data_IF_692067725329
#
_entry.id   IF_692067725329
#
_cell.length_a   1.000
_cell.length_b   1.000
_cell.length_c   1.000
_cell.angle_alpha   90.00
_cell.angle_beta   90.00
_cell.angle_gamma   90.00
#
_symmetry.space_group_name_H-M   'P 1'
#
loop_
_entity.id
_entity.type
_entity.pdbx_description
1 polymer ?
#
# COMPACT_ATOMS: atom_id res chain seq x y z
N UNK A 1 47.53 -14.68 -25.57
CA UNK A 1 46.81 -14.80 -24.95
C UNK A 1 46.39 -13.13 -23.90
N UNK A 2 46.08 -11.99 -24.83
CA UNK A 2 46.47 -10.58 -23.95
C UNK A 2 45.02 -9.87 -24.55
N UNK A 3 44.12 -10.71 -25.41
CA UNK A 3 42.90 -9.74 -25.68
C UNK A 3 41.66 -10.40 -24.68
N UNK A 4 41.50 -11.20 -23.83
CA UNK A 4 40.67 -11.66 -22.76
C UNK A 4 41.01 -11.60 -21.50
N UNK A 5 41.70 -10.56 -21.33
CA UNK A 5 42.56 -9.58 -20.42
C UNK A 5 42.25 -8.01 -20.28
N UNK A 6 42.03 -7.82 -21.71
CA UNK A 6 41.55 -6.18 -21.95
C UNK A 6 39.99 -6.10 -21.96
N UNK A 7 38.75 -7.93 -22.56
CA UNK A 7 37.80 -7.44 -22.38
C UNK A 7 37.14 -7.70 -20.59
N UNK A 8 37.74 -8.08 -20.05
CA UNK A 8 37.73 -8.48 -18.78
C UNK A 8 37.74 -7.23 -17.35
N UNK A 9 39.19 -6.04 -18.05
CA UNK A 9 39.49 -5.01 -17.12
C UNK A 9 38.19 -4.05 -18.16
N UNK A 10 38.10 -3.98 -18.91
CA UNK A 10 37.11 -3.21 -20.33
C UNK A 10 35.60 -3.20 -19.34
N UNK A 11 35.09 -4.06 -18.60
CA UNK A 11 34.01 -4.11 -17.84
C UNK A 11 34.38 -3.53 -16.07
N UNK A 12 35.13 -3.22 -16.12
CA UNK A 12 35.29 -2.68 -14.85
C UNK A 12 35.71 -1.41 -14.70
N UNK A 13 35.19 -0.24 -15.78
CA UNK A 13 34.99 1.39 -15.98
C UNK A 13 34.09 1.38 -16.93
N UNK A 14 32.76 1.85 -16.56
CA UNK A 14 31.65 2.48 -17.57
C UNK A 14 30.70 1.61 -18.04
N UNK A 15 30.33 0.82 -16.78
CA UNK A 15 28.41 0.67 -16.82
C UNK A 15 28.35 0.57 -15.10
N UNK A 16 28.05 2.03 -14.82
CA UNK A 16 27.36 2.96 -13.75
C UNK A 16 25.77 2.44 -14.66
N UNK A 17 25.09 1.88 -14.37
CA UNK A 17 23.60 1.88 -14.66
C UNK A 17 22.83 3.43 -14.56
N UNK A 18 22.28 4.02 -15.86
CA UNK A 18 21.86 5.34 -15.32
C UNK A 18 21.00 5.26 -14.26
N UNK A 19 20.27 3.87 -13.84
CA UNK A 19 19.47 4.00 -12.01
C UNK A 19 20.41 4.11 -10.81
N UNK A 20 21.60 3.12 -11.30
CA UNK A 20 22.87 3.50 -10.31
C UNK A 20 23.17 5.33 -9.95
N UNK A 21 23.50 5.50 -11.33
CA UNK A 21 23.50 6.99 -11.43
C UNK A 21 22.51 7.69 -10.46
N UNK A 22 21.05 7.25 -10.91
CA UNK A 22 20.09 8.10 -10.14
C UNK A 22 20.13 8.18 -8.63
N UNK A 23 20.43 6.90 -8.24
CA UNK A 23 20.38 6.55 -7.14
C UNK A 23 21.24 7.70 -5.75
N UNK A 24 22.71 7.05 -6.45
CA UNK A 24 23.75 7.76 -5.89
C UNK A 24 23.65 9.42 -5.40
N UNK A 25 22.67 9.95 -6.14
CA UNK A 25 22.23 11.40 -5.56
C UNK A 25 21.38 11.14 -4.20
N UNK A 26 20.26 10.06 -3.45
CA UNK A 26 19.66 10.23 -2.71
C UNK A 26 20.45 9.64 -1.43
N UNK A 27 20.50 9.78 -0.23
CA UNK A 27 21.05 9.29 0.84
C UNK A 27 20.57 7.98 0.83
N UNK A 28 21.32 7.33 1.74
CA UNK A 28 20.85 6.13 2.26
C UNK A 28 19.97 5.95 3.35
N UNK A 29 19.66 7.06 4.30
CA UNK A 29 19.31 7.56 5.34
C UNK A 29 17.68 8.07 5.31
N UNK A 30 17.18 8.02 3.86
CA UNK A 30 15.86 8.40 3.51
C UNK A 30 14.54 7.67 4.31
N UNK A 31 13.74 8.05 4.73
CA UNK A 31 12.27 7.64 5.38
C UNK A 31 11.85 6.60 4.64
N UNK A 32 11.87 7.19 2.94
CA UNK A 32 11.31 6.78 1.92
C UNK A 32 12.18 7.05 0.79
N UNK A 33 11.81 6.23 -0.12
CA UNK A 33 12.30 6.08 -1.60
C UNK A 33 11.58 5.46 -2.83
N UNK A 34 11.31 5.80 -3.37
CA UNK A 34 10.30 5.30 -4.90
C UNK A 34 10.91 5.55 -6.06
N UNK A 35 10.93 4.71 -6.94
CA UNK A 35 10.76 4.48 -8.81
C UNK A 35 9.70 4.43 -9.37
N UNK A 36 9.60 5.54 -10.28
CA UNK A 36 8.42 5.18 -11.25
C UNK A 36 9.03 5.08 -12.45
N UNK A 37 8.15 4.35 -13.06
CA UNK A 37 7.89 4.59 -15.04
C UNK A 37 6.54 5.09 -15.53
N UNK A 38 7.08 6.94 -15.20
CA UNK A 38 5.81 7.59 -15.52
C UNK A 38 5.45 7.59 -17.05
N UNK A 39 6.03 7.47 -18.23
CA UNK A 39 5.62 7.39 -19.12
C UNK A 39 4.44 5.92 -19.35
N UNK A 40 5.34 4.82 -18.85
CA UNK A 40 4.78 3.79 -18.74
C UNK A 40 3.08 3.59 -17.87
N UNK A 41 3.36 4.64 -16.93
CA UNK A 41 2.22 4.72 -15.98
C UNK A 41 0.66 5.50 -16.43
N UNK A 42 1.19 6.76 -17.53
CA UNK A 42 0.54 7.30 -18.33
C UNK A 42 -0.11 6.63 -19.22
N UNK A 43 1.28 5.83 -19.94
CA UNK A 43 0.22 5.03 -21.75
C UNK A 43 -0.65 4.05 -20.74
N UNK A 44 -0.48 3.53 -19.95
CA UNK A 44 -1.49 2.68 -19.23
C UNK A 44 -3.01 3.07 -18.74
N UNK A 45 -2.58 4.44 -18.34
CA UNK A 45 -3.50 5.22 -18.06
C UNK A 45 -4.78 5.73 -19.50
N UNK A 46 -4.05 5.79 -20.83
CA UNK A 46 -4.96 5.80 -21.88
C UNK A 46 -3.90 7.16 -22.98
N UNK A 47 -3.18 7.75 -22.25
CA UNK A 47 -2.23 8.70 -22.93
C UNK A 47 -1.51 8.25 -24.25
N UNK A 48 -1.10 8.58 -25.17
CA UNK A 48 -0.18 8.27 -26.28
C UNK A 48 0.56 9.53 -26.77
N UNK A 49 1.59 9.25 -26.28
CA UNK A 49 2.97 10.08 -26.69
C UNK A 49 3.18 9.91 -27.61
N UNK A 50 3.43 10.95 -28.65
CA UNK A 50 4.05 11.19 -30.18
C UNK A 50 4.37 12.15 -30.69
N UNK A 51 4.93 12.71 -31.49
CA UNK A 51 5.98 13.59 -32.13
C UNK A 51 4.70 15.04 -32.32
N UNK A 52 3.96 14.99 -32.28
CA UNK A 52 2.55 16.48 -32.07
C UNK A 52 1.98 16.89 -30.99
N UNK A 53 2.25 15.86 -29.32
CA UNK A 53 2.08 16.09 -28.27
C UNK A 53 1.02 14.98 -27.97
N UNK A 54 0.79 14.94 -26.93
CA UNK A 54 0.31 13.61 -25.99
C UNK A 54 -1.36 13.70 -26.56
N UNK A 55 -1.38 12.46 -26.80
CA UNK A 55 -3.01 12.18 -27.03
C UNK A 55 -4.14 11.58 -26.08
N UNK A 56 -5.24 11.59 -26.05
CA UNK A 56 -5.86 10.65 -24.75
C UNK A 56 -6.70 9.30 -25.89
N UNK A 57 -6.38 8.21 -25.26
CA UNK A 57 -7.79 7.62 -26.05
C UNK A 57 -9.14 7.16 -25.02
N UNK A 58 -10.16 8.11 -25.46
CA UNK A 58 -11.54 7.51 -25.13
C UNK A 58 -11.57 8.31 -22.96
N UNK A 59 -10.03 9.20 -22.80
CA UNK A 59 -10.60 9.61 -21.53
C UNK A 59 -10.92 11.04 -21.85
N UNK A 60 -12.07 11.82 -21.20
CA UNK A 60 -11.86 13.07 -20.62
C UNK A 60 -10.35 14.23 -20.51
N UNK A 61 -10.35 14.99 -20.71
CA UNK A 61 -9.14 15.95 -20.93
C UNK A 61 -8.89 16.31 -19.50
N UNK A 62 -7.29 15.88 -18.79
CA UNK A 62 -7.88 16.35 -17.97
C UNK A 62 -7.56 18.13 -17.36
N UNK A 63 -7.67 17.79 -16.26
CA UNK A 63 -8.01 19.32 -15.90
C UNK A 63 -7.16 19.48 -14.46
N UNK A 64 -6.57 20.56 -14.33
CA UNK A 64 -5.61 21.27 -12.87
C UNK A 64 -4.18 20.91 -13.12
N UNK A 65 -4.14 20.14 -11.64
CA UNK A 65 -2.61 19.78 -11.68
C UNK A 65 -2.01 18.30 -12.19
N UNK A 66 -3.13 17.57 -12.49
CA UNK A 66 -2.98 16.39 -13.35
C UNK A 66 -2.87 16.67 -15.12
N UNK A 67 -3.20 18.10 -15.44
CA UNK A 67 -3.15 18.13 -17.05
C UNK A 67 -1.84 18.80 -16.65
N UNK A 68 -1.39 19.67 -15.61
CA UNK A 68 0.22 20.07 -15.94
C UNK A 68 0.85 19.56 -15.38
N UNK A 69 0.90 17.74 -15.05
CA UNK A 69 1.98 16.54 -15.00
C UNK A 69 2.33 16.35 -16.25
N UNK A 70 0.61 16.03 -17.18
CA UNK A 70 0.70 15.20 -18.22
C UNK A 70 1.21 16.17 -18.95
N UNK A 71 1.25 17.25 -19.36
CA UNK A 71 1.86 18.64 -20.21
C UNK A 71 3.35 18.96 -20.07
N UNK A 72 3.66 18.39 -19.04
CA UNK A 72 5.55 18.51 -18.30
C UNK A 72 5.92 17.03 -19.30
N UNK A 73 5.33 16.05 -18.69
CA UNK A 73 5.86 14.58 -19.24
C UNK A 73 6.01 14.28 -20.47
N UNK A 74 4.77 15.24 -21.20
CA UNK A 74 4.79 15.50 -23.21
C UNK A 74 6.57 16.05 -23.36
N UNK A 75 6.12 17.36 -22.50
CA UNK A 75 7.38 18.33 -23.50
C UNK A 75 8.97 17.65 -23.01
N UNK A 76 8.72 16.94 -22.07
CA UNK A 76 10.19 16.15 -21.21
C UNK A 76 10.50 15.08 -22.36
N UNK A 77 9.24 14.15 -22.39
CA UNK A 77 9.14 13.18 -23.52
C UNK A 77 9.61 13.28 -25.30
N UNK A 78 9.23 14.48 -25.59
CA UNK A 78 9.59 14.66 -27.03
C UNK A 78 10.68 15.62 -26.59
N UNK A 79 11.30 16.15 -26.00
CA UNK A 79 12.55 17.13 -25.90
C UNK A 79 13.56 15.88 -25.99
N UNK A 80 13.41 14.68 -25.94
CA UNK A 80 14.23 13.46 -25.57
C UNK A 80 16.19 13.85 -24.66
N UNK A 81 15.29 14.96 -23.80
CA UNK A 81 16.65 14.62 -22.92
C UNK A 81 16.43 14.75 -21.28
N UNK A 82 15.51 13.97 -21.53
CA UNK A 82 15.22 13.18 -19.87
C UNK A 82 14.10 12.08 -20.29
N UNK A 83 14.81 10.90 -19.42
CA UNK A 83 14.09 9.31 -19.37
C UNK A 83 12.65 9.67 -18.60
N UNK A 84 11.23 10.05 -18.53
CA UNK A 84 10.65 10.00 -17.55
C UNK A 84 9.94 8.39 -17.18
N UNK A 85 10.57 7.76 -17.81
CA UNK A 85 10.42 6.14 -17.31
C UNK A 85 11.58 5.71 -16.09
N UNK A 86 12.22 7.08 -15.84
CA UNK A 86 13.36 6.68 -14.90
C UNK A 86 13.57 7.81 -14.05
N UNK A 87 12.49 8.24 -13.15
CA UNK A 87 12.34 8.98 -11.88
C UNK A 87 12.34 8.36 -10.72
N UNK A 88 13.31 8.92 -10.17
CA UNK A 88 13.62 8.24 -8.82
C UNK A 88 12.56 9.79 -8.37
N UNK A 89 12.18 9.36 -6.33
CA UNK A 89 12.06 10.36 -5.77
C UNK A 89 11.88 10.14 -4.05
N UNK A 90 12.17 10.60 -3.36
CA UNK A 90 12.50 10.16 -1.86
C UNK A 90 12.03 11.48 -0.90
N UNK A 91 11.83 11.29 0.02
CA UNK A 91 11.37 11.82 1.88
C UNK A 91 12.82 12.01 2.58
N UNK A 92 12.85 12.94 3.11
CA UNK A 92 14.38 12.27 4.11
C UNK A 92 13.30 12.60 5.60
N UNK A 93 14.65 12.34 6.84
CA UNK A 93 13.63 12.33 7.88
C UNK A 93 13.13 14.03 8.15
N UNK A 94 13.40 15.14 7.52
CA UNK A 94 12.91 16.37 7.98
C UNK A 94 11.50 16.32 7.15
N UNK A 95 11.03 15.70 5.93
CA UNK A 95 9.84 15.23 5.66
C UNK A 95 9.82 16.13 4.42
N UNK A 96 10.76 16.61 3.97
CA UNK A 96 11.31 17.00 2.30
C UNK A 96 10.83 16.03 1.63
N UNK A 97 10.28 16.72 0.49
CA UNK A 97 9.95 15.24 -1.14
C UNK A 97 11.35 16.03 -2.19
N UNK A 98 11.65 15.33 -2.47
CA UNK A 98 12.14 15.35 -3.49
C UNK A 98 12.48 14.45 -4.90
N UNK A 99 12.35 14.99 -5.51
CA UNK A 99 11.27 13.96 -7.09
C UNK A 99 12.75 14.69 -8.27
N UNK A 100 13.70 13.35 -8.89
CA UNK A 100 14.69 13.63 -9.73
C UNK A 100 15.06 12.51 -11.29
N UNK A 101 15.26 13.13 -12.07
CA UNK A 101 15.69 12.53 -13.11
C UNK A 101 16.69 12.71 -13.58
N UNK A 102 17.66 11.88 -14.62
CA UNK A 102 19.21 12.20 -15.31
C UNK A 102 18.35 13.37 -16.50
N UNK A 103 18.64 14.56 -16.88
CA UNK A 103 19.18 15.12 -17.80
C UNK A 103 20.37 15.20 -18.58
N UNK A 104 20.58 14.90 -20.01
CA UNK A 104 21.41 14.66 -20.72
C UNK A 104 22.19 15.90 -21.18
N UNK A 105 20.62 17.03 -21.06
CA UNK A 105 21.52 18.55 -21.52
C UNK A 105 20.68 19.43 -20.38
N UNK A 106 21.03 20.01 -19.58
CA UNK A 106 20.33 21.02 -19.07
C UNK A 106 20.04 22.19 -19.38
N UNK A 107 20.59 22.91 -20.37
CA UNK A 107 20.11 24.05 -21.22
C UNK A 107 18.49 23.82 -22.21
N UNK A 108 19.29 22.85 -22.59
CA UNK A 108 17.57 22.18 -23.64
C UNK A 108 16.55 21.51 -22.82
N UNK A 109 17.08 21.24 -21.46
CA UNK A 109 15.78 20.69 -20.57
C UNK A 109 15.09 21.80 -20.48
N UNK A 110 15.74 23.20 -19.96
CA UNK A 110 14.74 24.29 -19.19
C UNK A 110 14.33 25.18 -20.81
N UNK A 111 15.12 25.04 -21.71
CA UNK A 111 14.46 25.69 -23.26
C UNK A 111 12.74 24.85 -23.37
N UNK A 112 13.50 23.68 -23.68
CA UNK A 112 11.93 22.68 -23.45
C UNK A 112 10.73 22.84 -22.81
N UNK A 113 11.19 22.90 -21.57
CA UNK A 113 10.45 23.06 -20.56
C UNK A 113 9.93 24.15 -20.22
N UNK A 114 9.83 25.29 -20.83
CA UNK A 114 9.96 26.98 -20.66
C UNK A 114 8.72 27.34 -20.10
N UNK A 115 8.05 26.49 -21.29
CA UNK A 115 6.02 26.91 -21.16
C UNK A 115 5.62 26.58 -20.18
N UNK A 116 6.13 25.34 -19.49
CA UNK A 116 5.34 24.89 -18.43
C UNK A 116 6.56 25.17 -16.74
N UNK A 117 7.26 26.01 -17.26
CA UNK A 117 8.05 26.14 -15.99
C UNK A 117 9.21 27.47 -16.29
N UNK A 118 8.51 28.04 -15.33
CA UNK A 118 9.17 29.61 -15.71
C UNK A 118 10.95 29.91 -14.94
N UNK A 119 11.60 29.49 -15.38
CA UNK A 119 12.90 29.15 -15.25
C UNK A 119 13.83 30.61 -15.19
N UNK A 120 14.72 30.77 -13.99
CA UNK A 120 15.47 31.96 -13.64
C UNK A 120 16.69 31.48 -14.52
N UNK A 121 17.36 32.44 -14.74
CA UNK A 121 19.09 32.31 -14.39
C UNK A 121 19.50 31.82 -14.20
N UNK A 122 20.48 31.09 -14.29
CA UNK A 122 21.09 29.86 -13.72
C UNK A 122 22.00 30.68 -12.47
N UNK A 123 22.03 30.71 -11.44
CA UNK A 123 22.65 30.73 -9.84
C UNK A 123 23.12 29.56 -8.95
N UNK A 124 24.49 29.69 -8.44
CA UNK A 124 25.23 28.55 -7.50
C UNK A 124 24.78 27.54 -8.47
N UNK A 125 24.86 26.96 -9.85
CA UNK A 125 25.30 25.97 -10.74
C UNK A 125 23.67 25.42 -10.87
N UNK A 126 22.61 26.18 -10.68
CA UNK A 126 21.33 25.65 -10.82
C UNK A 126 20.59 26.71 -11.82
N UNK A 127 19.89 26.54 -12.54
CA UNK A 127 18.51 27.04 -12.90
C UNK A 127 17.04 27.06 -12.31
N UNK A 128 16.70 27.85 -11.82
CA UNK A 128 15.13 27.55 -10.54
C UNK A 128 14.14 27.85 -12.23
N UNK A 129 13.06 27.19 -11.37
CA UNK A 129 11.31 27.30 -11.76
C UNK A 129 10.63 26.87 -10.62
N UNK A 130 9.25 27.38 -10.96
CA UNK A 130 8.14 27.16 -10.11
C UNK A 130 6.87 25.98 -10.60
N UNK A 131 6.73 24.93 -10.76
CA UNK A 131 5.65 24.39 -11.34
C UNK A 131 5.00 23.15 -10.27
N UNK A 132 3.46 23.42 -9.90
CA UNK A 132 2.49 22.61 -9.11
C UNK A 132 3.29 23.05 -7.97
N UNK A 133 3.80 23.68 -7.68
CA UNK A 133 3.71 24.28 -5.91
C UNK A 133 5.23 23.27 -5.51
N UNK A 134 6.48 23.05 -6.20
CA UNK A 134 7.42 23.21 -6.18
C UNK A 134 8.31 23.40 -6.54
N UNK A 135 9.50 23.77 -5.86
CA UNK A 135 10.48 24.34 -6.65
C UNK A 135 11.27 23.43 -7.52
N UNK A 136 11.51 23.54 -9.03
CA UNK A 136 12.03 22.74 -10.32
C UNK A 136 13.26 23.09 -10.21
N UNK A 137 14.24 22.90 -10.35
CA UNK A 137 15.84 22.89 -10.51
C UNK A 137 16.37 22.31 -11.17
N UNK A 138 17.59 22.51 -12.16
CA UNK A 138 17.80 21.73 -13.38
C UNK A 138 19.78 22.27 -13.46
N UNK A 139 20.70 21.37 -12.91
CA UNK A 139 21.33 21.70 -13.72
C UNK A 139 22.34 20.55 -12.83
N UNK A 140 23.99 20.19 -13.02
CA UNK A 140 24.84 19.39 -12.44
C UNK A 140 24.19 17.73 -13.43
N UNK A 141 23.62 18.12 -14.70
CA UNK A 141 23.23 16.58 -15.39
C UNK A 141 21.97 16.51 -14.84
N UNK A 142 20.72 16.74 -14.27
CA UNK A 142 19.79 17.09 -13.41
C UNK A 142 18.44 17.68 -13.41
N UNK A 143 17.37 16.99 -13.37
CA UNK A 143 16.34 17.81 -12.72
C UNK A 143 15.82 17.25 -11.22
N UNK A 144 15.78 17.91 -10.51
CA UNK A 144 14.95 17.92 -9.24
C UNK A 144 13.62 18.96 -9.39
N UNK A 145 12.79 18.43 -8.32
CA UNK A 145 11.26 18.88 -7.96
C UNK A 145 11.78 18.49 -6.49
N UNK A 146 11.20 19.86 -5.66
CA UNK A 146 10.96 20.08 -4.18
C UNK A 146 10.23 20.81 -3.63
N UNK A 147 10.04 20.47 -2.34
CA UNK A 147 8.73 21.17 -1.54
C UNK A 147 9.80 22.32 -0.49
N UNK A 148 11.02 22.09 -0.54
CA UNK A 148 11.93 22.99 0.50
C UNK A 148 11.89 23.98 -0.20
N UNK A 149 11.74 25.30 1.12
CA UNK A 149 11.75 26.43 0.78
C UNK A 149 13.14 27.01 0.08
N UNK A 150 14.05 26.68 0.45
CA UNK A 150 15.56 26.56 0.12
C UNK A 150 16.11 25.94 -0.78
N UNK A 151 15.30 25.52 -2.17
CA UNK A 151 15.37 24.24 -2.79
C UNK A 151 17.08 24.21 -3.02
N UNK A 152 17.75 24.45 -3.39
CA UNK A 152 19.64 25.01 -4.13
C UNK A 152 19.79 24.23 -2.67
N UNK A 153 19.51 25.01 -1.17
CA UNK A 153 20.61 24.66 -0.34
C UNK A 153 19.84 22.95 0.00
N UNK A 154 18.66 22.61 -0.40
CA UNK A 154 18.12 21.69 0.40
C UNK A 154 18.27 20.31 -0.27
N UNK A 155 18.72 19.98 -1.97
CA UNK A 155 19.54 19.45 -3.09
C UNK A 155 21.07 19.38 -2.67
N UNK A 156 21.66 20.10 -2.34
CA UNK A 156 23.10 20.27 -1.78
C UNK A 156 23.27 19.64 -0.76
N UNK A 157 22.88 19.53 0.17
CA UNK A 157 22.58 19.23 1.40
C UNK A 157 22.43 17.43 1.30
N UNK A 158 21.50 17.29 0.83
CA UNK A 158 20.79 16.02 0.11
C UNK A 158 21.93 15.23 -0.47
N UNK A 159 22.43 15.77 -1.57
CA UNK A 159 23.73 15.30 -2.44
C UNK A 159 25.12 15.18 -1.47
N UNK A 160 25.29 15.98 -0.28
CA UNK A 160 26.31 16.00 0.52
C UNK A 160 26.26 14.45 1.00
N UNK A 161 25.14 14.40 1.84
CA UNK A 161 24.61 13.34 2.45
C UNK A 161 25.14 11.74 1.70
N UNK A 162 24.53 12.18 0.39
CA UNK A 162 24.29 11.00 -0.46
C UNK A 162 25.95 10.73 -1.12
N UNK A 163 27.08 11.38 -1.04
CA UNK A 163 28.19 11.46 -1.02
C UNK A 163 29.30 10.97 -0.31
N UNK A 164 28.42 10.53 1.34
CA UNK A 164 28.95 10.03 2.26
C UNK A 164 28.31 8.99 2.75
N UNK A 165 27.16 8.28 1.94
CA UNK A 165 26.46 7.11 1.98
C UNK A 165 25.34 7.23 1.61
N UNK A 166 25.48 6.74 -0.01
CA UNK A 166 24.86 6.83 -1.06
C UNK A 166 23.69 5.11 -1.22
N UNK A 167 22.39 5.92 -1.57
CA UNK A 167 21.25 4.95 -1.30
C UNK A 167 22.01 3.25 -2.20
N UNK A 168 22.98 3.48 -3.07
CA UNK A 168 23.14 2.20 -4.22
C UNK A 168 24.41 1.52 -2.67
N UNK A 169 24.32 2.36 -1.75
CA UNK A 169 25.20 1.33 -0.30
C UNK A 169 24.21 0.15 0.15
N UNK A 170 22.84 0.37 -0.16
CA UNK A 170 21.62 -0.37 0.12
C UNK A 170 21.31 -1.20 -1.13
N UNK A 171 22.03 -2.21 -1.55
CA UNK A 171 22.65 -2.98 -3.03
C UNK A 171 20.78 -4.07 -2.90
N UNK A 172 20.05 -4.18 -1.87
CA UNK A 172 19.21 -5.19 -2.03
C UNK A 172 18.00 -4.05 -2.26
N UNK A 173 17.64 -2.94 -1.81
CA UNK A 173 16.58 -2.24 -1.73
C UNK A 173 16.75 -1.16 -3.66
N UNK A 174 18.29 -1.12 -3.95
CA UNK A 174 18.28 -0.63 -5.10
C UNK A 174 18.10 -1.99 -6.32
N UNK A 175 18.26 -2.96 -5.82
CA UNK A 175 17.68 -3.95 -6.88
C UNK A 175 16.45 -4.06 -6.99
N UNK A 176 15.38 -3.94 -5.53
CA UNK A 176 14.14 -4.38 -5.88
C UNK A 176 13.89 -2.84 -6.31
N UNK A 177 14.35 -1.27 -6.32
CA UNK A 177 13.38 -0.14 -7.13
C UNK A 177 13.71 -0.71 -8.27
N UNK A 178 14.76 -1.00 -8.90
CA UNK A 178 15.27 -1.33 -10.07
C UNK A 178 14.53 -2.43 -11.44
N UNK A 179 13.45 -3.42 -9.90
CA UNK A 179 12.61 -3.89 -10.84
C UNK A 179 11.36 -3.34 -12.07
N UNK A 180 11.22 -4.52 -12.15
CA UNK A 180 10.13 -3.78 -13.93
C UNK A 180 8.48 -3.50 -13.61
N UNK A 181 8.49 -3.09 -12.26
CA UNK A 181 6.96 -2.67 -11.95
C UNK A 181 7.10 -1.20 -12.45
N UNK A 182 5.43 -0.61 -12.85
CA UNK A 182 5.37 0.64 -12.83
C UNK A 182 5.94 1.47 -11.79
N UNK A 183 5.72 0.72 -10.81
CA UNK A 183 5.81 1.73 -9.43
C UNK A 183 7.06 0.76 -8.44
N UNK A 184 8.23 0.83 -7.89
CA UNK A 184 8.73 0.57 -6.71
C UNK A 184 9.03 1.36 -5.51
N UNK A 185 9.12 1.17 -4.31
CA UNK A 185 9.09 1.71 -3.45
C UNK A 185 9.44 0.79 -2.11
N UNK A 186 10.37 1.92 -1.14
CA UNK A 186 10.91 1.37 0.02
C UNK A 186 10.54 2.20 1.10
N UNK A 187 10.14 1.60 2.28
CA UNK A 187 9.86 2.27 3.28
C UNK A 187 10.80 1.92 4.60
N UNK A 188 11.71 2.98 5.49
CA UNK A 188 12.33 2.65 6.44
C UNK A 188 11.27 1.91 7.53
N UNK A 189 11.24 1.23 8.03
CA UNK A 189 10.14 0.44 9.15
C UNK A 189 10.49 1.54 10.43
N UNK A 190 11.93 1.99 10.96
CA UNK A 190 12.48 2.93 11.86
C UNK A 190 11.61 4.27 11.49
N UNK A 191 11.30 4.96 10.36
CA UNK A 191 10.64 6.03 9.95
C UNK A 191 9.17 5.65 10.90
N UNK A 192 8.42 4.71 9.87
CA UNK A 192 7.31 4.26 10.64
C UNK A 192 6.82 4.00 12.31
N UNK A 193 7.85 3.88 12.83
CA UNK A 193 7.92 3.69 14.50
C UNK A 193 8.52 5.18 14.87
N UNK A 194 7.29 6.10 14.42
CA UNK A 194 7.01 7.43 15.58
C UNK A 194 8.17 7.65 17.00
N UNK A 195 8.98 7.61 17.37
CA UNK A 195 9.71 7.44 18.48
C UNK A 195 10.68 6.80 18.69
N UNK A 196 11.26 6.11 17.71
CA UNK A 196 12.77 5.74 17.61
C UNK A 196 13.59 6.89 17.83
N UNK A 197 14.86 6.23 18.86
CA UNK A 197 16.45 7.40 18.86
C UNK A 197 16.78 7.63 17.40
N UNK A 198 16.86 9.23 17.20
CA UNK A 198 17.89 9.21 16.21
C UNK A 198 19.22 8.97 16.16
N UNK A 199 19.51 7.66 15.55
CA UNK A 199 20.78 7.39 15.29
C UNK A 199 21.20 7.47 13.48
N UNK A 200 21.67 8.69 13.83
CA UNK A 200 22.37 9.76 12.45
C UNK A 200 23.16 8.46 12.34
N UNK A 201 23.33 7.69 10.72
CA UNK A 201 24.64 7.21 10.13
C UNK A 201 24.34 5.83 9.20
N UNK A 202 24.77 6.01 8.33
CA UNK A 202 24.75 5.14 7.34
C UNK A 202 24.38 3.36 7.92
N UNK A 203 25.33 3.26 8.73
CA UNK A 203 25.15 1.93 9.83
C UNK A 203 23.78 1.54 10.27
N UNK A 204 23.41 2.75 10.86
CA UNK A 204 21.91 2.56 11.08
C UNK A 204 20.91 2.00 9.87
N UNK A 205 21.06 2.38 8.99
CA UNK A 205 20.18 2.67 7.78
C UNK A 205 20.19 1.23 7.30
N UNK A 206 21.79 0.68 7.44
CA UNK A 206 22.05 -0.84 6.97
C UNK A 206 21.79 -1.69 7.92
N UNK A 207 21.35 -1.29 9.14
CA UNK A 207 20.72 -2.26 9.89
C UNK A 207 19.09 -2.05 9.93
N UNK A 208 18.65 -1.21 9.56
CA UNK A 208 17.04 -1.07 9.56
C UNK A 208 16.33 -1.76 8.29
N UNK A 209 15.17 -2.12 8.95
CA UNK A 209 14.56 -3.14 8.10
C UNK A 209 13.43 -2.16 7.39
N UNK A 210 13.32 -2.65 6.01
CA UNK A 210 12.45 -2.11 4.81
C UNK A 210 11.31 -2.72 4.27
N UNK A 211 10.20 -1.87 4.19
CA UNK A 211 9.03 -2.64 3.65
C UNK A 211 8.71 -2.12 2.30
N UNK A 212 9.05 -2.89 1.83
CA UNK A 212 8.69 -2.77 -0.03
C UNK A 212 7.53 -2.94 -0.88
N UNK A 213 7.27 -1.75 -1.65
CA UNK A 213 6.05 -2.15 -2.78
C UNK A 213 6.38 -2.05 -4.01
N UNK A 214 6.09 -2.92 -4.90
CA UNK A 214 6.15 -2.88 -6.47
C UNK A 214 5.06 -3.27 -6.82
N UNK A 215 4.36 -2.08 -7.67
CA UNK A 215 3.23 -2.69 -8.66
C UNK A 215 3.12 -2.57 -10.15
N UNK A 216 2.68 -3.60 -10.70
CA UNK A 216 2.30 -3.67 -11.96
C UNK A 216 1.43 -3.74 -12.43
N UNK A 217 1.16 -3.86 -13.56
CA UNK A 217 -0.44 -4.04 -14.88
C UNK A 217 -0.08 -5.72 -14.98
N UNK A 218 -1.17 -6.59 -14.87
CA UNK A 218 -1.11 -8.07 -15.42
C UNK A 218 -2.59 -8.53 -15.65
N UNK A 219 -2.38 -9.03 -16.74
CA UNK A 219 -4.05 -9.00 -17.32
C UNK A 219 -4.84 -7.93 -17.03
N UNK A 220 -4.60 -7.33 -17.23
CA UNK A 220 -5.60 -5.97 -17.03
C UNK A 220 -6.09 -6.11 -15.69
N UNK A 221 -5.27 -6.42 -14.82
CA UNK A 221 -4.86 -5.94 -13.06
C UNK A 221 -3.80 -5.13 -12.33
N UNK A 222 -4.13 -4.20 -11.68
CA UNK A 222 -3.32 -4.07 -10.90
C UNK A 222 -2.70 -4.64 -9.78
N UNK A 223 -1.40 -5.45 -9.84
CA UNK A 223 -1.11 -6.31 -9.38
C UNK A 223 0.43 -5.44 -7.82
N UNK A 224 0.12 -5.48 -6.96
CA UNK A 224 1.53 -5.03 -5.99
C UNK A 224 1.32 -6.58 -5.21
N UNK A 225 2.92 -6.39 -4.91
CA UNK A 225 3.87 -7.38 -4.04
C UNK A 225 4.60 -6.15 -3.07
N UNK A 226 4.67 -7.18 -1.93
CA UNK A 226 4.96 -6.32 -0.74
C UNK A 226 6.58 -7.49 0.26
N UNK A 227 7.73 -7.01 0.86
CA UNK A 227 7.95 -7.53 2.11
C UNK A 227 8.42 -6.43 2.50
N UNK A 228 9.33 -7.41 3.63
CA UNK A 228 9.83 -6.82 4.46
C UNK A 228 11.51 -7.05 3.92
N UNK A 229 12.44 -6.33 4.24
CA UNK A 229 13.34 -6.87 3.96
C UNK A 229 15.10 -6.12 4.78
N UNK A 230 15.65 -6.46 4.85
CA UNK A 230 17.28 -5.97 5.12
C UNK A 230 17.76 -5.24 3.89
N UNK A 231 18.71 -4.37 4.15
CA UNK A 231 19.25 -3.33 3.23
C UNK A 231 20.16 -4.24 1.90
N UNK A 232 20.20 -5.48 2.56
CA UNK A 232 21.00 -6.36 1.84
C UNK A 232 20.13 -7.39 0.42
N UNK A 233 18.53 -7.10 0.89
CA UNK A 233 17.71 -7.64 -0.04
C UNK A 233 17.30 -9.06 0.78
N UNK A 234 17.83 -9.21 1.88
CA UNK A 234 17.23 -10.55 2.44
C UNK A 234 15.65 -10.22 3.15
N UNK A 235 15.10 -11.27 2.57
CA UNK A 235 13.64 -10.97 3.41
C UNK A 235 13.24 -11.87 4.65
N UNK A 236 12.59 -10.76 5.41
CA UNK A 236 12.20 -11.26 6.76
C UNK A 236 10.82 -11.38 6.86
N UNK A 237 10.39 -12.53 7.25
CA UNK A 237 9.04 -12.95 7.68
C UNK A 237 8.58 -11.98 8.75
N UNK A 238 6.89 -12.37 9.13
CA UNK A 238 6.36 -11.11 10.16
C UNK A 238 6.42 -12.94 11.37
N UNK A 239 7.02 -12.04 12.68
CA UNK A 239 6.95 -13.24 13.52
C UNK A 239 5.54 -12.87 14.28
N UNK A 240 5.02 -14.46 14.62
CA UNK A 240 3.72 -14.30 15.40
C UNK A 240 2.82 -14.76 14.18
N UNK A 241 2.90 -15.26 12.77
CA UNK A 241 1.98 -15.46 11.82
C UNK A 241 1.65 -16.73 11.74
N UNK A 242 0.57 -17.75 11.49
CA UNK A 242 0.88 -18.98 11.36
C UNK A 242 -0.79 -19.12 9.84
N UNK A 243 -0.37 -20.43 9.51
CA UNK A 243 -1.33 -20.58 8.54
C UNK A 243 -3.05 -20.32 8.65
N UNK A 244 -3.98 -20.29 7.64
CA UNK A 244 -5.01 -19.97 8.37
C UNK A 244 -5.87 -21.59 8.05
N UNK A 245 -6.47 -21.28 9.62
CA UNK A 245 -7.53 -23.12 9.31
C UNK A 245 -8.59 -22.29 8.65
N UNK A 246 -8.23 -23.17 7.57
CA UNK A 246 -9.43 -22.83 6.57
C UNK A 246 -10.87 -23.60 6.84
N UNK A 247 -11.36 -24.23 7.99
CA UNK A 247 -12.30 -25.09 8.40
C UNK A 247 -13.57 -23.79 8.73
N UNK A 248 -13.17 -22.71 8.98
CA UNK A 248 -13.71 -21.78 9.29
C UNK A 248 -14.38 -21.14 8.04
N UNK A 249 -14.26 -21.38 6.64
CA UNK A 249 -14.62 -20.60 5.36
C UNK A 249 -15.81 -21.52 5.24
N UNK A 250 -16.14 -22.24 5.99
CA UNK A 250 -17.41 -23.12 5.17
C UNK A 250 -18.45 -22.20 6.05
N UNK A 251 -18.18 -21.40 7.34
CA UNK A 251 -19.51 -20.40 7.86
C UNK A 251 -19.42 -19.40 6.80
N UNK A 252 -18.76 -19.06 5.58
CA UNK A 252 -19.06 -17.94 4.95
C UNK A 252 -20.20 -18.20 4.22
N UNK A 253 -21.01 -17.57 4.07
CA UNK A 253 -22.05 -17.63 2.82
C UNK A 253 -21.59 -17.05 1.19
N UNK A 254 -21.96 -17.49 0.28
CA UNK A 254 -21.55 -16.76 -1.15
C UNK A 254 -21.99 -15.54 -1.59
N UNK A 255 -23.34 -15.51 -0.56
CA UNK A 255 -23.56 -13.96 -1.04
C UNK A 255 -22.75 -12.59 -0.02
N UNK A 256 -21.33 -13.26 0.60
CA UNK A 256 -20.63 -12.06 0.71
C UNK A 256 -19.46 -11.09 0.24
N UNK A 257 -19.79 -10.25 0.22
CA UNK A 257 -18.69 -9.61 -0.42
C UNK A 257 -16.94 -8.65 0.41
N UNK A 258 -17.59 -9.16 1.37
CA UNK A 258 -16.29 -9.27 2.02
C UNK A 258 -15.75 -10.66 3.05
N UNK A 259 -14.68 -11.11 3.22
CA UNK A 259 -14.22 -12.28 4.07
C UNK A 259 -12.59 -11.38 4.19
N UNK A 260 -12.09 -11.68 5.52
CA UNK A 260 -10.64 -11.39 6.14
C UNK A 260 -10.35 -12.77 7.24
N UNK A 261 -9.33 -13.19 6.75
CA UNK A 261 -8.85 -14.06 7.70
C UNK A 261 -7.25 -14.26 8.36
N UNK A 262 -7.05 -13.68 9.32
CA UNK A 262 -5.32 -14.34 9.29
C UNK A 262 -4.94 -15.56 10.45
N UNK A 263 -4.02 -16.33 10.60
CA UNK A 263 -3.79 -16.74 11.42
C UNK A 263 -2.09 -16.00 12.57
N UNK A 264 -2.85 -16.17 13.64
CA UNK A 264 -1.87 -15.74 14.72
C UNK A 264 -1.53 -16.61 15.78
N UNK A 265 0.11 -16.53 15.67
CA UNK A 265 0.24 -17.32 17.17
C UNK A 265 0.12 -16.18 18.13
N UNK A 266 0.60 -16.90 19.68
CA UNK A 266 0.91 -16.23 20.81
C UNK A 266 1.91 -14.84 20.55
N UNK A 267 2.85 -15.09 19.70
CA UNK A 267 4.11 -14.19 19.61
C UNK A 267 3.92 -12.90 19.13
N UNK A 268 2.44 -13.31 17.95
CA UNK A 268 1.89 -11.74 17.28
C UNK A 268 2.07 -10.61 18.22
N UNK A 269 2.83 -9.69 17.75
CA UNK A 269 3.04 -8.30 18.22
C UNK A 269 1.75 -7.61 17.99
N UNK A 270 1.14 -7.00 18.89
CA UNK A 270 -0.08 -6.57 18.70
C UNK A 270 0.03 -4.95 19.14
N UNK A 271 1.33 -4.45 19.65
CA UNK A 271 1.81 -3.04 19.47
C UNK A 271 1.50 -2.56 18.00
N UNK A 272 1.82 -3.43 16.95
CA UNK A 272 1.70 -2.75 15.46
C UNK A 272 -0.32 -2.38 15.06
N UNK A 273 -0.81 -2.98 16.25
CA UNK A 273 -2.69 -2.66 15.80
C UNK A 273 -2.33 -1.93 16.54
N UNK A 274 -2.07 -1.64 18.04
CA UNK A 274 -1.95 -0.38 18.69
C UNK A 274 -1.76 0.97 18.29
N UNK A 275 -0.25 1.17 17.42
CA UNK A 275 -0.04 2.20 16.51
C UNK A 275 -0.93 2.64 16.05
N UNK A 276 -1.60 1.76 14.64
CA UNK A 276 -2.26 2.04 13.82
C UNK A 276 -3.65 2.76 14.60
N UNK A 277 -4.21 1.98 15.18
CA UNK A 277 -5.23 2.67 16.22
C UNK A 277 -5.13 4.00 17.09
N UNK A 278 -3.61 4.20 17.07
CA UNK A 278 -3.28 5.56 18.18
C UNK A 278 -3.13 6.70 16.92
N UNK A 279 -2.75 6.45 15.08
CA UNK A 279 -2.88 7.40 13.98
C UNK A 279 -3.98 7.47 13.38
N UNK A 280 -4.86 7.05 13.99
CA UNK A 280 -6.44 7.08 13.12
C UNK A 280 -7.50 7.11 13.85
N UNK A 281 -7.67 6.60 15.79
CA UNK A 281 -8.70 6.68 16.02
C UNK A 281 -8.88 7.57 17.25
N UNK A 282 -8.17 7.96 17.87
CA UNK A 282 -8.39 8.89 18.61
C UNK A 282 -8.11 8.85 20.25
N UNK A 283 -8.16 9.62 21.34
CA UNK A 283 -8.16 8.98 22.51
C UNK A 283 -9.34 8.12 22.96
N UNK A 284 -10.46 8.21 22.60
CA UNK A 284 -11.35 7.33 22.93
C UNK A 284 -11.58 5.77 22.39
N UNK A 285 -10.62 5.89 21.27
CA UNK A 285 -9.83 4.62 20.28
C UNK A 285 -9.25 3.66 21.47
N UNK A 286 -8.23 4.54 22.03
CA UNK A 286 -7.08 4.01 22.48
C UNK A 286 -7.69 3.45 23.92
N UNK A 287 -8.13 4.05 24.96
CA UNK A 287 -9.28 4.00 26.05
C UNK A 287 -9.58 2.31 25.60
N UNK A 288 -10.41 1.88 24.83
CA UNK A 288 -11.06 1.01 24.56
C UNK A 288 -10.14 -0.49 24.16
N UNK A 289 -9.14 0.14 23.45
CA UNK A 289 -8.10 -0.95 22.66
C UNK A 289 -7.95 -1.67 24.09
N UNK A 290 -7.32 -0.43 25.00
CA UNK A 290 -7.12 -1.01 26.36
C UNK A 290 -7.53 -2.37 27.07
N UNK A 291 -9.11 -1.93 26.90
CA UNK A 291 -9.84 -2.98 27.27
C UNK A 291 -9.85 -4.46 26.41
N UNK A 292 -10.00 -4.16 25.50
CA UNK A 292 -9.86 -5.45 24.54
C UNK A 292 -8.71 -6.19 24.08
N UNK A 293 -7.57 -5.64 24.66
CA UNK A 293 -5.56 -5.93 24.46
C UNK A 293 -5.87 -7.67 24.97
N UNK A 294 -6.36 -7.48 26.49
CA UNK A 294 -5.76 -8.53 26.97
C UNK A 294 -6.63 -10.04 26.23
N UNK A 295 -7.96 -9.92 25.48
CA UNK A 295 -8.40 -10.80 24.84
C UNK A 295 -7.94 -10.96 23.40
N UNK A 296 -7.32 -10.14 22.60
CA UNK A 296 -6.60 -10.22 21.25
C UNK A 296 -5.81 -10.78 22.05
N UNK A 297 -4.62 -10.64 22.71
CA UNK A 297 -3.02 -11.56 23.45
C UNK A 297 -3.64 -12.71 23.93
N UNK A 298 -5.25 -13.03 23.81
CA UNK A 298 -4.87 -14.80 24.14
C UNK A 298 -5.51 -15.63 22.83
N UNK A 299 -5.92 -14.70 21.64
CA UNK A 299 -6.10 -15.54 20.38
C UNK A 299 -4.61 -15.96 20.42
N UNK A 300 -5.40 -17.37 19.62
CA UNK A 300 -4.05 -18.51 19.45
C UNK A 300 -4.24 -18.97 18.07
N UNK A 301 -4.76 -18.34 17.36
CA UNK A 301 -5.23 -18.98 15.58
C UNK A 301 -6.12 -18.31 15.01
N UNK A 302 -6.99 -18.85 14.39
CA UNK A 302 -7.59 -17.79 12.99
C UNK A 302 -8.19 -16.93 13.49
N UNK A 303 -7.95 -15.72 13.07
CA UNK A 303 -9.45 -14.99 13.52
C UNK A 303 -10.11 -14.41 11.98
N UNK A 304 -11.14 -14.54 11.47
CA UNK A 304 -11.66 -14.75 10.58
C UNK A 304 -12.54 -13.57 10.90
N UNK A 305 -13.40 -12.70 9.81
CA UNK A 305 -14.40 -11.88 9.52
C UNK A 305 -15.08 -11.32 8.81
N UNK A 306 -16.12 -11.66 8.17
CA UNK A 306 -16.35 -11.84 6.86
C UNK A 306 -18.04 -11.31 6.89
N UNK A 307 -18.26 -10.05 6.00
CA UNK A 307 -19.85 -9.53 5.80
C UNK A 307 -20.18 -9.38 4.19
N UNK A 308 -21.60 -9.53 4.40
CA UNK A 308 -22.15 -8.94 3.04
C UNK A 308 -23.74 -8.38 3.39
N UNK A 309 -23.78 -7.86 2.00
CA UNK A 309 -25.22 -6.95 2.05
C UNK A 309 -26.51 -8.43 2.80
N UNK A 310 -27.22 -7.86 3.62
CA UNK A 310 -28.53 -8.79 3.90
C UNK A 310 -29.96 -8.07 2.78
N UNK A 311 -29.66 -7.13 2.15
CA UNK A 311 -30.41 -6.40 1.21
C UNK A 311 -30.06 -5.63 0.32
N UNK A 312 -30.29 -5.03 -0.58
CA UNK A 312 -30.12 -4.03 -2.04
C UNK A 312 -29.59 -2.66 -1.06
N UNK A 313 -30.15 -2.69 0.43
CA UNK A 313 -30.16 -1.09 0.51
C UNK A 313 -28.74 -1.07 1.75
N UNK A 314 -28.08 -2.57 1.80
CA UNK A 314 -26.43 -2.40 2.09
C UNK A 314 -25.62 -1.45 2.29
N UNK A 315 -25.43 -1.18 0.59
CA UNK A 315 -24.64 -0.20 0.16
C UNK A 315 -24.98 1.37 0.50
N UNK A 316 -26.34 1.56 0.14
CA UNK A 316 -26.78 3.14 0.30
C UNK A 316 -27.05 3.76 1.55
N UNK A 317 -27.34 2.97 2.48
CA UNK A 317 -28.09 3.05 4.06
C UNK A 317 -27.00 2.58 5.00
N UNK A 318 -26.22 3.57 5.78
CA UNK A 318 -25.33 3.19 6.64
C UNK A 318 -26.10 2.56 7.86
N UNK A 319 -26.73 1.48 7.68
CA UNK A 319 -27.78 1.10 8.82
C UNK A 319 -27.05 -0.62 8.85
N UNK A 320 -26.34 -0.85 10.15
CA UNK A 320 -25.92 -2.43 10.14
C UNK A 320 -27.18 -3.73 9.92
N UNK A 321 -28.10 -3.48 10.56
CA UNK A 321 -29.35 -3.77 9.81
C UNK A 321 -29.67 -4.88 8.46
N UNK A 322 -28.73 -4.10 7.60
CA UNK A 322 -28.96 -4.17 6.30
C UNK A 322 -27.54 -5.19 5.67
N UNK A 323 -26.60 -5.15 6.68
CA UNK A 323 -25.30 -6.52 6.73
C UNK A 323 -25.81 -7.53 7.52
N UNK A 324 -25.41 -8.17 6.74
CA UNK A 324 -24.81 -9.59 7.69
C UNK A 324 -23.72 -9.67 7.84
N UNK A 325 -22.71 -10.47 8.77
CA UNK A 325 -21.74 -10.35 9.34
C UNK A 325 -21.21 -11.76 10.19
N UNK A 326 -20.22 -12.09 10.13
CA UNK A 326 -19.74 -13.15 10.97
C UNK A 326 -18.45 -12.93 11.36
N UNK A 327 -18.04 -13.28 12.76
CA UNK A 327 -16.61 -12.72 13.41
C UNK A 327 -16.36 -14.12 14.28
N UNK A 328 -15.37 -14.67 14.00
CA UNK A 328 -14.87 -16.22 14.61
C UNK A 328 -13.23 -15.96 15.26
N UNK A 329 -12.63 -15.75 16.36
CA UNK A 329 -11.67 -15.90 17.17
C UNK A 329 -11.30 -16.88 17.54
N UNK A 330 -9.85 -17.78 17.01
CA UNK A 330 -9.48 -18.65 18.19
C UNK A 330 -9.12 -18.69 19.44
N UNK A 331 -9.60 -19.04 20.36
CA UNK A 331 -9.28 -18.97 21.62
C UNK A 331 -9.20 -20.05 22.66
N UNK A 332 -8.36 -19.61 23.43
CA UNK A 332 -8.79 -20.98 24.81
C UNK A 332 -10.01 -20.97 25.41
N UNK A 333 -11.02 -22.54 24.97
CA UNK A 333 -12.44 -22.27 26.07
C UNK A 333 -12.07 -21.34 27.23
N UNK A 334 -11.49 -21.53 28.36
CA UNK A 334 -11.53 -20.58 29.30
C UNK A 334 -11.56 -19.41 29.22
N UNK A 335 -10.82 -18.26 28.16
CA UNK A 335 -11.10 -17.34 27.57
C UNK A 335 -12.40 -17.31 27.14
N UNK A 336 -13.08 -18.05 26.21
CA UNK A 336 -14.56 -17.90 26.04
C UNK A 336 -15.60 -17.72 26.91
N UNK A 337 -15.25 -18.70 27.73
CA UNK A 337 -15.97 -18.51 28.69
C UNK A 337 -15.91 -17.63 30.00
N UNK A 338 -14.76 -17.11 30.05
CA UNK A 338 -15.20 -16.03 30.74
C UNK A 338 -15.25 -14.47 29.46
N UNK A 339 -15.54 -14.51 28.76
CA UNK A 339 -16.36 -13.24 27.48
C UNK A 339 -17.80 -13.45 27.58
N UNK A 340 -18.41 -14.72 27.69
CA UNK A 340 -19.34 -15.48 27.54
C UNK A 340 -19.99 -15.02 29.33
N UNK A 341 -19.69 -15.21 30.34
CA UNK A 341 -19.66 -14.58 31.64
C UNK A 341 -19.91 -13.18 31.47
N UNK A 342 -19.27 -12.63 31.11
CA UNK A 342 -18.94 -10.99 31.27
C UNK A 342 -20.12 -10.64 30.18
N UNK A 343 -20.58 -11.21 29.05
CA UNK A 343 -21.66 -10.52 28.44
C UNK A 343 -22.77 -10.87 28.90
N UNK A 344 -23.08 -11.77 29.56
CA UNK A 344 -24.20 -12.30 30.34
C UNK A 344 -24.34 -11.16 32.00
N UNK A 345 -23.86 -10.89 32.67
CA UNK A 345 -23.47 -10.04 33.47
C UNK A 345 -23.70 -8.94 32.93
N UNK A 346 -23.49 -8.46 31.80
CA UNK A 346 -23.56 -6.96 30.80
C UNK A 346 -25.15 -6.93 30.94
N UNK A 347 -25.84 -7.94 30.23
CA UNK A 347 -27.26 -8.38 30.01
C UNK A 347 -28.63 -7.93 30.97
N UNK A 348 -27.80 -8.65 32.04
CA UNK A 348 -28.20 -8.66 33.47
C UNK A 348 -28.41 -7.43 34.03
N UNK A 349 -27.23 -6.72 34.40
CA UNK A 349 -26.94 -5.48 34.63
C UNK A 349 -28.09 -4.07 33.63
N UNK A 350 -28.16 -4.49 32.47
CA UNK A 350 -29.40 -3.89 31.53
C UNK A 350 -30.88 -4.77 31.97
N UNK A 351 -31.21 -5.42 33.08
CA UNK A 351 -32.54 -5.55 32.63
C UNK A 351 -32.85 -6.49 31.93
N UNK A 352 -31.93 -7.20 30.75
CA UNK A 352 -32.31 -7.90 29.70
C UNK A 352 -32.12 -9.73 30.65
N UNK A 353 -33.31 -10.50 29.75
CA UNK A 353 -32.69 -11.94 30.18
C UNK A 353 -32.02 -12.79 28.96
N UNK A 354 -31.34 -13.55 29.97
CA UNK A 354 -30.33 -14.28 28.19
C UNK A 354 -31.26 -15.41 28.05
N UNK A 355 -31.43 -15.28 26.30
CA UNK A 355 -31.96 -16.07 25.52
C UNK A 355 -31.15 -16.91 24.95
N UNK A 356 -31.46 -18.07 24.77
CA UNK A 356 -30.40 -18.98 23.96
C UNK A 356 -31.21 -20.03 22.68
N UNK A 357 -30.12 -19.66 22.16
CA UNK A 357 -30.39 -21.24 20.84
C UNK A 357 -30.46 -22.75 21.55
N UNK A 358 -30.64 -23.35 20.82
CA UNK A 358 -30.65 -25.02 21.05
C UNK A 358 -29.37 -25.47 21.16
N UNK A 359 -28.38 -24.82 20.32
CA UNK A 359 -26.91 -25.25 20.10
C UNK A 359 -26.18 -24.07 21.09
N UNK A 360 -27.05 -23.88 22.32
CA UNK A 360 -26.28 -23.30 24.00
C UNK A 360 -25.32 -21.68 22.98
N UNK A 361 -26.09 -21.25 22.07
CA UNK A 361 -25.39 -19.83 21.92
C UNK A 361 -26.20 -18.72 22.27
N UNK A 362 -25.65 -17.74 23.02
CA UNK A 362 -26.59 -16.57 23.44
C UNK A 362 -26.65 -15.77 22.39
N UNK A 363 -28.24 -15.49 22.60
CA UNK A 363 -28.88 -14.31 21.98
C UNK A 363 -29.00 -13.00 22.33
N UNK A 364 -28.09 -11.89 21.41
CA UNK A 364 -28.45 -10.43 22.60
C UNK A 364 -28.56 -9.65 21.72
N UNK A 365 -29.93 -9.27 21.57
CA UNK A 365 -30.81 -7.97 21.04
C UNK A 365 -30.01 -6.72 20.67
N UNK A 366 -29.56 -6.13 19.72
CA UNK A 366 -28.87 -4.79 20.06
C UNK A 366 -29.00 -4.42 18.51
N UNK A 367 -29.39 -3.18 18.28
CA UNK A 367 -29.46 -2.35 17.16
C UNK A 367 -30.83 -2.93 15.90
N UNK A 368 -31.82 -3.42 16.84
CA UNK A 368 -32.80 -3.77 16.03
C UNK A 368 -32.72 -5.44 15.31
N UNK A 369 -31.51 -6.13 15.49
CA UNK A 369 -31.40 -7.55 15.18
C UNK A 369 -31.29 -8.17 16.49
N UNK A 370 -30.70 -9.81 15.79
CA UNK A 370 -30.16 -10.67 17.73
C UNK A 370 -28.87 -11.11 16.83
N UNK A 371 -27.99 -10.77 17.75
CA UNK A 371 -26.89 -11.25 17.69
C UNK A 371 -26.29 -12.50 18.33
N UNK A 372 -25.99 -13.55 17.26
CA UNK A 372 -25.28 -15.04 18.08
C UNK A 372 -24.27 -15.09 18.70
N UNK A 373 -24.12 -15.18 19.56
CA UNK A 373 -22.41 -15.30 20.55
C UNK A 373 -22.41 -16.74 20.89
N UNK A 374 -21.21 -16.88 21.28
CA UNK A 374 -20.75 -18.74 21.78
C UNK A 374 -19.56 -19.10 21.31
N UNK A 375 -19.15 -20.74 21.86
CA UNK A 375 -18.13 -21.33 21.14
C UNK A 375 -19.18 -21.96 20.04
N UNK A 376 -18.27 -21.41 19.00
CA UNK A 376 -18.84 -22.45 17.48
C UNK A 376 -17.00 -23.07 17.61
N UNK A 377 -17.31 -24.54 17.37
CA UNK A 377 -15.72 -25.05 16.66
C UNK A 377 -14.28 -24.82 17.38
N UNK A 378 -14.71 -24.46 18.63
CA UNK A 378 -13.11 -23.76 19.39
C UNK A 378 -12.86 -22.59 19.16
N UNK A 379 -13.90 -21.72 18.48
CA UNK A 379 -14.21 -20.02 18.14
C UNK A 379 -15.00 -19.43 18.90
N UNK A 380 -14.26 -18.55 19.41
CA UNK A 380 -15.35 -17.24 20.20
C UNK A 380 -15.94 -16.68 18.73
N UNK A 381 -17.59 -17.02 18.51
CA UNK A 381 -17.76 -16.60 17.49
C UNK A 381 -19.16 -15.69 17.98
N UNK A 382 -19.42 -14.59 16.99
CA UNK A 382 -19.90 -13.85 16.72
C UNK A 382 -20.63 -13.36 15.53
N UNK A 383 -22.14 -13.20 15.07
CA UNK A 383 -23.01 -13.29 14.18
C UNK A 383 -23.95 -12.72 14.41
N UNK A 384 -24.75 -12.20 13.33
CA UNK A 384 -26.18 -11.62 13.41
C UNK A 384 -27.28 -12.64 12.05
N UNK A 385 -26.63 -13.68 11.91
CA UNK A 385 -27.41 -15.21 11.68
C UNK A 385 -27.15 -16.07 11.96
N UNK A 386 -27.85 -17.33 12.04
CA UNK A 386 -27.40 -18.45 12.54
C UNK A 386 -26.18 -19.39 11.88
N UNK A 387 -24.94 -19.55 12.99
CA UNK A 387 -24.20 -20.28 11.78
C UNK A 387 -24.84 -21.86 11.33
N UNK A 388 -23.75 -21.95 10.36
CA UNK A 388 -24.17 -23.36 9.36
C UNK A 388 -22.80 -23.42 8.73
N UNK A 389 -22.04 -24.46 8.75
CA UNK A 389 -20.78 -24.97 8.65
C UNK A 389 -20.88 -26.32 7.51
N UNK A 390 -21.86 -26.24 6.74
CA UNK A 390 -22.18 -27.12 5.62
C UNK A 390 -21.66 -26.48 4.35
N UNK A 391 -21.25 -25.47 4.39
CA UNK A 391 -21.04 -24.76 2.37
C UNK A 391 -19.96 -24.66 2.18
N UNK A 392 -19.70 -25.32 0.96
CA UNK A 392 -18.54 -25.01 0.10
C UNK A 392 -17.89 -23.55 -0.47
N UNK A 393 -17.03 -23.21 0.30
CA UNK A 393 -16.50 -22.36 0.33
C UNK A 393 -15.69 -21.63 -1.41
N UNK A 394 -16.12 -21.13 -2.11
CA UNK A 394 -14.99 -20.55 -3.22
C UNK A 394 -13.38 -19.75 -3.15
N UNK A 395 -13.30 -19.43 -1.86
CA UNK A 395 -12.64 -18.76 -1.61
C UNK A 395 -11.43 -20.00 -1.05
N UNK A 396 -11.49 -20.93 -0.24
CA UNK A 396 -10.68 -21.50 -0.43
C UNK A 396 -8.79 -21.63 -1.18
N UNK A 397 -9.28 -21.37 -2.42
CA UNK A 397 -7.48 -21.23 -3.50
C UNK A 397 -7.06 -20.29 -2.74
N UNK A 398 -7.85 -18.99 -2.28
CA UNK A 398 -7.21 -17.93 -1.72
C UNK A 398 -6.42 -17.91 -0.32
N UNK A 399 -6.95 -18.41 0.03
CA UNK A 399 -6.87 -18.38 2.19
C UNK A 399 -5.52 -20.10 1.91
N UNK A 400 -5.76 -20.95 0.90
CA UNK A 400 -4.76 -22.13 1.64
C UNK A 400 -3.59 -21.88 1.37
N UNK A 401 -2.86 -22.25 3.01
CA UNK A 401 -1.11 -22.67 3.01
C UNK A 401 -1.05 -21.17 3.35
N UNK A 402 -1.64 -19.83 3.22
CA UNK A 402 -1.59 -18.48 3.84
C UNK A 402 -1.54 -18.24 5.25
N UNK A 403 -0.62 -17.25 5.77
CA UNK A 403 -0.62 -17.41 6.94
C UNK A 403 -2.19 -15.72 7.29
N UNK A 404 -2.54 -15.11 5.80
CA UNK A 404 -3.82 -14.61 6.14
C UNK A 404 -4.10 -14.45 4.56
N UNK A 405 -5.52 -13.30 4.11
CA UNK A 405 -5.83 -13.18 2.89
C UNK A 405 -6.90 -12.37 3.31
N UNK A 406 -7.30 -11.69 2.20
CA UNK A 406 -8.46 -10.85 2.25
C UNK A 406 -9.64 -10.80 0.71
N UNK A 407 -10.61 -10.77 0.90
CA UNK A 407 -10.93 -10.39 -0.22
C UNK A 407 -12.13 -9.06 -0.31
N UNK A 408 -12.47 -8.75 -0.83
CA UNK A 408 -13.28 -7.48 -1.05
C UNK A 408 -13.75 -7.48 -1.97
N UNK A 409 -15.30 -7.59 -3.20
CA UNK A 409 -15.69 -6.85 -3.88
C UNK A 409 -16.92 -6.38 -3.58
N UNK A 410 -16.86 -5.49 -4.57
CA UNK A 410 -17.71 -4.48 -5.01
C UNK A 410 -18.58 -4.88 -6.23
N UNK A 411 -20.15 -5.66 -6.80
CA UNK A 411 -20.47 -6.09 -7.99
C UNK A 411 -20.96 -4.69 -8.57
N UNK A 412 -20.65 -3.22 -8.00
CA UNK A 412 -21.12 -1.73 -8.89
C UNK A 412 -20.79 -0.77 -8.45
N UNK A 413 -20.01 0.41 -8.58
CA UNK A 413 -19.54 1.15 -8.33
C UNK A 413 -21.18 1.95 -7.84
N UNK A 414 -21.72 1.99 -8.64
CA UNK A 414 -23.36 2.10 -8.48
C UNK A 414 -23.92 1.92 -7.38
N UNK A 415 -23.98 1.00 -7.05
CA UNK A 415 -24.06 0.87 -5.35
C UNK A 415 -23.89 1.72 -4.39
N UNK A 416 -22.60 2.47 -4.58
CA UNK A 416 -22.20 3.48 -3.98
C UNK A 416 -22.87 4.99 -3.95
N UNK A 417 -23.35 5.32 -5.20
CA UNK A 417 -23.59 6.35 -5.55
C UNK A 417 -23.94 6.47 -7.04
N UNK A 418 -25.47 6.62 -7.45
CA UNK A 418 -25.89 6.40 -8.47
C UNK A 418 -25.38 7.17 -9.89
N UNK A 419 -24.09 8.17 -9.42
CA UNK A 419 -23.59 9.05 -10.62
C UNK A 419 -21.96 8.50 -10.50
N UNK A 420 -21.71 7.29 -10.06
CA UNK A 420 -20.65 6.24 -10.06
C UNK A 420 -20.82 5.27 -10.89
N UNK A 421 -19.40 5.15 -11.58
CA UNK A 421 -19.76 4.10 -12.77
C UNK A 421 -19.68 2.82 -12.48
N UNK A 422 -20.73 1.61 -13.55
CA UNK A 422 -21.23 1.06 -13.49
C UNK A 422 -20.76 -0.34 -13.08
N UNK A 423 -18.82 -0.40 -13.51
CA UNK A 423 -17.98 -0.94 -13.62
C UNK A 423 -17.91 -0.87 -11.25
N UNK A 424 -17.60 -2.58 -11.05
CA UNK A 424 -17.09 -2.95 -9.64
C UNK A 424 -15.85 -3.01 -9.89
N UNK A 425 -15.41 -3.40 -8.57
CA UNK A 425 -13.87 -4.17 -8.37
C UNK A 425 -13.86 -5.39 -7.40
N UNK A 426 -12.50 -6.12 -7.60
CA UNK A 426 -12.67 -7.36 -6.81
C UNK A 426 -11.19 -6.93 -6.24
N UNK A 427 -11.15 -7.02 -4.59
CA UNK A 427 -9.76 -6.56 -4.12
C UNK A 427 -9.47 -8.06 -3.86
N UNK A 428 -7.99 -8.44 -3.84
CA UNK A 428 -7.70 -9.71 -2.78
C UNK A 428 -6.46 -9.71 -2.97
N UNK A 429 -5.82 -10.27 -1.93
CA UNK A 429 -4.67 -9.93 -0.97
C UNK A 429 -4.66 -11.14 0.11
N UNK A 430 -3.02 -11.34 -0.08
CA UNK A 430 -2.50 -12.64 0.95
C UNK A 430 -1.21 -12.42 1.25
N UNK A 431 -0.83 -12.66 2.06
CA UNK A 431 0.38 -12.72 2.98
C UNK A 431 0.91 -14.10 3.70
N UNK A 432 2.04 -14.38 3.45
CA UNK A 432 2.13 -15.71 3.55
C UNK A 432 4.18 -15.96 3.08
N UNK A 433 4.88 -16.67 3.77
CA UNK A 433 5.93 -17.31 4.09
C UNK A 433 7.02 -15.86 3.43
N UNK A 434 6.39 -15.12 4.57
CA UNK A 434 7.37 -13.49 4.60
C UNK A 434 6.82 -12.65 3.04
N UNK A 435 6.03 -12.98 2.38
CA UNK A 435 5.85 -11.76 1.27
C UNK A 435 4.29 -11.56 1.30
N UNK A 436 3.70 -10.27 1.06
CA UNK A 436 2.43 -10.16 0.82
C UNK A 436 2.23 -9.72 -0.99
N UNK A 437 0.76 -9.89 -1.10
CA UNK A 437 0.59 -10.09 -2.40
C UNK A 437 -0.92 -9.37 -2.44
N UNK A 438 -1.11 -8.50 -3.19
CA UNK A 438 -2.71 -7.87 -3.50
C UNK A 438 -2.62 -7.82 -5.08
N UNK A 439 -3.96 -8.08 -5.69
CA UNK A 439 -4.73 -7.99 -6.88
C UNK A 439 -6.09 -6.98 -6.66
N UNK A 440 -6.19 -5.89 -7.60
CA UNK A 440 -7.26 -5.06 -8.08
C UNK A 440 -7.94 -5.61 -9.20
N UNK A 441 -9.04 -6.02 -9.54
CA UNK A 441 -9.53 -6.22 -10.60
C UNK A 441 -10.85 -5.58 -10.97
N UNK A 442 -11.01 -4.99 -12.05
CA UNK A 442 -12.25 -4.53 -11.82
C UNK A 442 -13.44 -5.45 -13.01
N UNK A 443 -14.58 -5.12 -12.44
CA UNK A 443 -15.42 -6.10 -12.77
C UNK A 443 -16.71 -5.62 -13.88
N UNK A 444 -17.13 -6.30 -14.63
CA UNK A 444 -18.52 -5.31 -15.41
C UNK A 444 -17.64 -4.26 -16.56
N UNK A 445 -16.05 -4.40 -16.51
CA UNK A 445 -15.56 -3.60 -17.83
C UNK A 445 -14.79 -4.36 -18.20
N UNK A 446 -14.50 -3.74 -19.32
CA UNK A 446 -13.19 -4.62 -20.17
C UNK A 446 -12.28 -3.41 -20.56
N UNK A 447 -12.76 -1.79 -20.28
CA UNK A 447 -11.31 -0.95 -20.04
C UNK A 447 -9.95 -1.12 -19.67
N UNK A 448 -9.29 -0.86 -20.14
CA UNK A 448 -7.94 -0.63 -19.22
C UNK A 448 -7.96 -0.68 -17.75
N UNK A 449 -7.74 -1.41 -16.77
CA UNK A 449 -7.60 -0.67 -15.35
C UNK A 449 -7.19 0.62 -14.98
N UNK A 450 -6.46 0.93 -15.55
CA UNK A 450 -5.91 2.43 -15.17
C UNK A 450 -6.30 3.49 -15.80
N UNK A 451 -6.93 3.20 -17.02
CA UNK A 451 -7.88 3.93 -17.74
C UNK A 451 -9.47 4.31 -17.34
N UNK A 452 -9.75 3.19 -16.57
CA UNK A 452 -10.82 3.03 -16.08
C UNK A 452 -11.20 4.01 -14.89
N UNK A 453 -9.99 3.66 -13.69
CA UNK A 453 -10.00 4.04 -12.89
C UNK A 453 -9.55 6.00 -12.42
N UNK A 454 -8.91 6.18 -13.28
CA UNK A 454 -8.55 7.32 -14.15
C UNK A 454 -10.13 8.51 -14.59
N UNK A 455 -10.73 7.63 -15.61
CA UNK A 455 -12.18 7.99 -15.89
C UNK A 455 -12.81 8.53 -14.56
N UNK A 456 -13.10 7.31 -13.81
CA UNK A 456 -14.08 7.54 -12.55
C UNK A 456 -13.46 8.64 -11.43
N UNK A 457 -12.13 9.16 -11.48
CA UNK A 457 -11.41 10.25 -10.71
C UNK A 457 -12.05 11.97 -11.36
N UNK A 458 -11.57 11.75 -12.60
CA UNK A 458 -12.11 12.91 -13.14
C UNK A 458 -13.53 13.01 -13.61
#
# INVERSE_FOLDING_TARGET
MPLVAVVILGIAVTSCSKDQALFDAIPAEVDNVGFVRLKSVLSQSGFKFGPNGVTTDGLAAPEGRFRDLVDLADVMDRSGVCDIDRMAWARDRDGVIYVTALVSDCDKFAEATSGEIGWTEAKDGFRQGQWGGFTALTGDGRFWLTDAKDAVKAVRELQKKAGKSPLTALSGICGMLEGQGLLNMALSCDAAAKGGKKDDGAQAAQESLWATISCDIKDNKLVAGSVVMQADGTTVAADGLQPVNQAVLSYIPDSFSFAFAVGLTPDFDWSVLTQAVSAFGGFQARGMMAVVTPYLQSINGTVMLAAGPANDQAYSEIDPGNWHFILMAHMPQQKITEIMNMVRNSMFVAGMSPRMTDQGLLIVPQYGMNLYLGNVDGYFAVSNMPFDNTRQNSLAPLFSGKDGAVMLELPSLRSLSPAAPAFGFRLTGQTGQGSTTAELALTGTTQPILQAILSALL
#
